data_IF_877554481498
#
_entry.id   IF_877554481498
#
_cell.length_a   1.000
_cell.length_b   1.000
_cell.length_c   1.000
_cell.angle_alpha   90.00
_cell.angle_beta   90.00
_cell.angle_gamma   90.00
#
_symmetry.space_group_name_H-M   'P 1'
#
loop_
_entity.id
_entity.type
_entity.pdbx_description
1 polymer ?
#
# COMPACT_ATOMS: atom_id res chain seq x y z
N UNK A 1 -7.99 5.93 -1.93
CA UNK A 1 -6.77 5.91 -2.82
C UNK A 1 -7.15 7.47 -3.27
N UNK A 2 -6.68 8.11 -4.36
CA UNK A 2 -7.44 9.11 -4.72
C UNK A 2 -8.11 9.18 -5.85
N UNK A 3 -8.50 8.13 -6.27
CA UNK A 3 -9.55 7.53 -7.26
C UNK A 3 -11.13 7.69 -6.76
N UNK A 4 -11.83 7.93 -7.61
CA UNK A 4 -13.24 7.53 -7.39
C UNK A 4 -13.82 6.35 -6.14
N UNK A 5 -14.71 6.35 -5.82
CA UNK A 5 -14.97 5.62 -4.64
C UNK A 5 -15.53 3.62 -5.60
N UNK A 6 -15.90 4.02 -7.14
CA UNK A 6 -15.71 2.68 -7.79
C UNK A 6 -14.67 1.83 -7.51
N UNK A 7 -13.05 2.59 -7.13
CA UNK A 7 -12.58 1.42 -7.87
C UNK A 7 -11.72 1.15 -5.94
N UNK A 8 -12.46 1.29 -5.36
CA UNK A 8 -12.19 0.77 -4.06
C UNK A 8 -12.25 -0.74 -4.15
N UNK A 9 -11.25 -1.02 -3.51
CA UNK A 9 -10.81 -2.88 -3.01
C UNK A 9 -10.23 -3.72 -4.48
N UNK A 10 -10.31 -2.72 -5.72
CA UNK A 10 -9.12 -3.48 -6.85
C UNK A 10 -7.96 -3.86 -6.88
N UNK A 11 -7.72 -4.62 -6.99
CA UNK A 11 -6.14 -4.96 -7.63
C UNK A 11 -5.99 -4.06 -8.74
N UNK A 12 -5.21 -3.73 -9.30
CA UNK A 12 -4.53 -3.32 -10.47
C UNK A 12 -3.35 -3.29 -11.30
N UNK A 13 -3.03 -4.50 -12.08
CA UNK A 13 -2.35 -5.12 -13.53
C UNK A 13 -2.23 -4.12 -14.50
N UNK A 14 -1.18 -4.23 -14.89
CA UNK A 14 -0.46 -3.34 -15.72
C UNK A 14 -0.46 -4.89 -17.01
N UNK A 15 -1.50 -4.74 -17.94
CA UNK A 15 -1.63 -6.26 -19.20
C UNK A 15 -0.86 -5.85 -20.50
N UNK A 16 0.25 -5.65 -20.74
CA UNK A 16 1.26 -5.51 -21.60
C UNK A 16 1.01 -6.77 -22.66
N UNK A 17 0.38 -6.04 -23.72
CA UNK A 17 -0.33 -6.90 -24.73
C UNK A 17 -0.05 -6.70 -26.31
N UNK A 18 0.56 -5.17 -26.24
CA UNK A 18 0.58 -4.71 -28.16
C UNK A 18 -0.76 -3.64 -27.96
N UNK A 19 -1.11 -3.45 -28.99
CA UNK A 19 -2.68 -2.49 -29.23
C UNK A 19 -3.38 -2.66 -28.21
N UNK A 20 -3.97 -3.95 -27.67
CA UNK A 20 -5.15 -3.72 -26.45
C UNK A 20 -4.18 -3.64 -25.57
N UNK A 21 -3.45 -3.44 -24.65
CA UNK A 21 -2.73 -3.46 -23.67
C UNK A 21 -3.38 -2.25 -22.68
N UNK A 22 -4.11 -2.59 -21.23
CA UNK A 22 -4.40 -2.01 -20.66
C UNK A 22 -4.08 -2.10 -18.93
N UNK A 23 -4.18 -1.00 -18.13
CA UNK A 23 -4.71 -1.53 -17.08
C UNK A 23 -5.57 -2.04 -16.29
N UNK A 24 -5.67 -2.97 -15.87
CA UNK A 24 -6.89 -3.96 -15.73
C UNK A 24 -6.72 -3.28 -13.95
N UNK A 25 -7.98 -3.15 -13.76
CA UNK A 25 -8.74 -3.09 -12.28
C UNK A 25 -9.79 -4.87 -12.17
N UNK A 26 -9.55 -5.42 -11.20
CA UNK A 26 -9.80 -6.28 -10.51
C UNK A 26 -10.55 -6.27 -9.07
N UNK A 27 -11.69 -6.51 -8.97
CA UNK A 27 -11.95 -7.19 -7.41
C UNK A 27 -12.21 -8.84 -7.55
N UNK A 28 -11.48 -9.18 -6.05
CA UNK A 28 -12.04 -10.46 -5.83
C UNK A 28 -12.45 -10.70 -4.27
N UNK A 29 -13.35 -11.69 -4.59
CA UNK A 29 -13.96 -12.00 -3.26
C UNK A 29 -13.45 -13.52 -2.76
N UNK A 30 -13.47 -13.45 -1.46
CA UNK A 30 -12.91 -15.36 -0.50
C UNK A 30 -14.07 -16.18 -1.08
N UNK A 31 -13.26 -17.18 -1.92
CA UNK A 31 -14.16 -18.66 -2.10
C UNK A 31 -13.33 -19.88 -1.51
N UNK A 32 -13.98 -20.11 -0.13
CA UNK A 32 -12.73 -21.14 0.80
C UNK A 32 -11.73 -20.71 0.90
N UNK A 33 -10.44 -21.97 0.38
CA UNK A 33 -9.09 -21.13 0.70
C UNK A 33 -8.42 -20.40 -0.72
N UNK A 34 -9.19 -19.78 -1.23
CA UNK A 34 -8.99 -19.42 -2.85
C UNK A 34 -9.88 -18.29 -2.62
N UNK A 35 -9.54 -17.36 -4.11
CA UNK A 35 -10.55 -16.46 -4.56
C UNK A 35 -11.47 -16.73 -5.73
N UNK A 36 -12.21 -15.78 -6.11
CA UNK A 36 -12.68 -15.28 -6.85
C UNK A 36 -12.96 -13.86 -7.29
N UNK A 37 -12.64 -13.97 -8.83
CA UNK A 37 -12.88 -12.48 -9.39
C UNK A 37 -14.64 -12.46 -10.05
N UNK A 38 -14.79 -11.25 -9.08
CA UNK A 38 -15.89 -10.56 -9.21
C UNK A 38 -16.35 -9.69 -9.75
N UNK A 39 -15.74 -8.43 -10.37
CA UNK A 39 -15.46 -7.95 -11.20
C UNK A 39 -13.93 -7.50 -11.91
N UNK A 40 -13.85 -7.33 -13.03
CA UNK A 40 -12.75 -6.94 -14.35
C UNK A 40 -13.01 -6.00 -15.17
N UNK A 41 -12.48 -5.05 -15.00
CA UNK A 41 -12.62 -3.58 -16.39
C UNK A 41 -11.51 -3.04 -16.25
N UNK A 42 -11.32 -2.65 -17.61
CA UNK A 42 -9.80 -1.38 -17.90
C UNK A 42 -10.13 -0.22 -17.10
N UNK A 43 -8.75 0.18 -16.32
CA UNK A 43 -9.06 1.25 -15.58
C UNK A 43 -8.84 2.56 -16.81
N UNK A 44 -7.56 2.19 -17.51
CA UNK A 44 -7.18 2.75 -18.61
C UNK A 44 -7.07 1.84 -19.75
N UNK A 45 -6.92 2.30 -20.71
CA UNK A 45 -6.56 1.67 -22.14
C UNK A 45 -6.09 2.94 -23.50
N UNK A 46 -5.33 2.34 -24.15
CA UNK A 46 -4.40 3.12 -25.27
C UNK A 46 -3.54 3.57 -24.80
N UNK A 47 -2.88 2.81 -24.16
CA UNK A 47 -1.46 3.07 -24.09
C UNK A 47 -0.35 1.57 -23.83
N UNK A 48 0.21 1.60 -23.68
CA UNK A 48 1.71 0.81 -23.13
C UNK A 48 1.71 0.60 -21.89
N UNK A 49 0.89 0.16 -21.10
CA UNK A 49 1.42 0.02 -19.27
C UNK A 49 2.17 -0.57 -19.14
N UNK A 50 3.52 -0.32 -18.42
CA UNK A 50 4.37 -1.43 -17.40
C UNK A 50 4.11 -1.26 -16.07
N UNK A 51 4.01 -0.24 -15.54
CA UNK A 51 3.58 -0.80 -13.96
C UNK A 51 2.21 0.58 -13.70
N UNK A 52 1.78 0.33 -12.50
CA UNK A 52 0.95 1.29 -11.82
C UNK A 52 1.17 1.49 -10.47
N UNK A 53 1.80 2.58 -9.55
CA UNK A 53 1.51 3.18 -8.32
C UNK A 53 1.08 4.08 -7.64
N UNK A 54 0.45 3.88 -6.24
CA UNK A 54 -0.06 5.42 -5.89
C UNK A 54 0.76 6.01 -4.92
N UNK A 55 0.75 7.12 -5.27
CA UNK A 55 1.58 8.07 -4.65
C UNK A 55 0.90 8.22 -2.90
N UNK A 56 1.56 8.99 -2.38
CA UNK A 56 1.20 9.53 -1.10
C UNK A 56 0.45 10.72 -1.08
N UNK A 57 0.47 11.32 -2.09
CA UNK A 57 -0.61 12.61 -2.75
C UNK A 57 -2.54 11.57 -2.84
N UNK A 58 -1.92 10.25 -2.96
CA UNK A 58 -3.02 9.30 -3.47
C UNK A 58 -3.74 9.25 -5.00
N UNK A 59 -2.12 9.82 -5.95
CA UNK A 59 -3.06 10.04 -7.26
C UNK A 59 -2.36 8.12 -7.28
N UNK A 60 -2.39 8.40 -8.63
CA UNK A 60 -2.59 7.06 -9.60
C UNK A 60 -1.34 7.48 -10.60
N UNK A 61 -0.42 6.57 -10.42
CA UNK A 61 0.88 6.91 -11.67
C UNK A 61 0.79 5.76 -12.58
N UNK A 62 1.09 5.59 -14.33
CA UNK A 62 1.20 4.52 -14.99
C UNK A 62 2.16 5.40 -15.63
N UNK A 63 3.09 4.20 -15.81
CA UNK A 63 4.46 3.95 -16.77
C UNK A 63 4.01 3.75 -17.84
N UNK A 64 3.75 4.21 -19.42
CA UNK A 64 4.11 4.23 -20.52
C UNK A 64 5.03 4.05 -21.48
N UNK A 65 5.13 2.71 -21.86
CA UNK A 65 6.41 2.17 -22.60
C UNK A 65 6.86 3.18 -23.82
N UNK A 66 5.43 3.71 -24.43
CA UNK A 66 5.54 4.20 -26.01
C UNK A 66 5.75 3.77 -26.93
N UNK A 67 5.49 3.98 -28.27
CA UNK A 67 5.69 3.65 -29.57
C UNK A 67 5.73 2.22 -29.82
N UNK A 68 6.74 1.47 -30.15
CA UNK A 68 6.57 -0.12 -30.94
C UNK A 68 7.96 -1.13 -29.85
N UNK A 69 7.60 -2.44 -30.32
CA UNK A 69 8.54 -3.29 -29.21
C UNK A 69 10.22 -3.58 -28.90
N UNK A 70 10.11 -1.97 -30.04
CA UNK A 70 11.94 -1.96 -29.38
C UNK A 70 12.28 -1.23 -28.36
N UNK A 71 13.19 -1.26 -27.61
CA UNK A 71 13.50 0.02 -26.54
C UNK A 71 13.85 0.97 -26.98
N UNK A 72 13.92 1.99 -26.28
CA UNK A 72 13.46 3.44 -26.71
C UNK A 72 14.12 3.86 -25.49
N UNK A 73 14.92 5.04 -25.28
CA UNK A 73 15.40 6.20 -23.94
C UNK A 73 14.62 6.99 -23.57
N UNK A 74 13.47 7.04 -23.77
CA UNK A 74 12.52 7.74 -23.47
C UNK A 74 10.93 6.85 -22.66
N UNK A 75 10.14 7.49 -22.24
CA UNK A 75 8.55 6.60 -22.25
C UNK A 75 7.90 7.66 -21.33
N UNK A 76 6.47 7.65 -20.80
CA UNK A 76 5.86 8.39 -20.36
C UNK A 76 5.26 8.31 -18.60
N UNK A 77 4.97 8.94 -18.11
CA UNK A 77 4.41 9.01 -16.97
C UNK A 77 2.90 9.35 -16.68
N UNK A 78 1.99 9.07 -16.95
CA UNK A 78 0.76 9.30 -16.98
C UNK A 78 0.15 9.49 -15.19
N UNK A 79 -0.43 10.69 -14.68
CA UNK A 79 -1.36 11.13 -13.79
C UNK A 79 -3.14 11.15 -13.78
N UNK A 80 -3.23 10.04 -13.37
CA UNK A 80 -4.88 9.67 -12.74
C UNK A 80 -5.18 10.04 -11.21
N UNK A 81 -6.24 10.77 -10.78
CA UNK A 81 -6.66 11.34 -9.79
C UNK A 81 -8.42 11.84 -10.34
N UNK A 82 -9.52 11.19 -9.25
CA UNK A 82 -10.59 12.54 -8.66
C UNK A 82 -9.92 13.12 -8.07
N UNK A 83 -10.37 14.67 -8.54
CA UNK A 83 -9.74 15.96 -7.70
C UNK A 83 -10.31 15.78 -6.37
N UNK A 84 -11.97 15.44 -6.25
CA UNK A 84 -12.77 15.36 -5.29
C UNK A 84 -12.24 14.65 -4.27
N UNK A 85 -11.57 13.29 -4.44
CA UNK A 85 -11.13 12.68 -3.36
C UNK A 85 -9.54 12.40 -3.15
N UNK A 86 -8.63 13.79 -3.89
CA UNK A 86 -7.29 13.88 -3.61
C UNK A 86 -7.50 15.24 -2.96
N UNK A 87 -8.30 15.87 -2.73
CA UNK A 87 -8.77 17.06 -1.80
C UNK A 87 -9.05 16.77 -0.17
N UNK A 88 -9.22 15.32 0.20
CA UNK A 88 -9.75 15.04 1.53
C UNK A 88 -8.83 15.34 2.14
N UNK A 89 -9.16 14.95 3.10
CA UNK A 89 -7.99 15.77 4.30
C UNK A 89 -7.24 14.46 5.06
N UNK A 90 -7.50 12.97 4.52
CA UNK A 90 -6.97 12.00 4.43
C UNK A 90 -5.68 12.14 3.56
N UNK A 91 -5.77 12.32 2.72
CA UNK A 91 -4.83 12.57 1.07
C UNK A 91 -3.82 13.33 2.06
N UNK A 92 -4.21 14.54 2.36
CA UNK A 92 -3.29 16.23 3.09
C UNK A 92 -2.40 14.96 4.73
N UNK A 93 -3.30 14.29 5.44
CA UNK A 93 -2.58 13.88 6.29
C UNK A 93 -1.64 12.32 5.75
N UNK A 94 -1.69 11.54 4.84
CA UNK A 94 -1.09 10.83 4.94
C UNK A 94 0.29 11.59 4.07
N UNK A 95 0.29 12.49 2.77
CA UNK A 95 1.25 13.32 2.58
C UNK A 95 1.99 13.62 3.87
N UNK A 96 1.79 14.42 4.51
CA UNK A 96 2.56 14.82 5.80
C UNK A 96 3.31 14.45 6.90
N UNK A 97 2.57 12.84 6.82
CA UNK A 97 2.95 11.54 7.88
C UNK A 97 4.30 11.38 6.96
N UNK A 98 4.20 11.30 5.78
CA UNK A 98 5.39 10.56 4.91
C UNK A 98 6.27 11.77 5.01
N UNK A 99 5.74 13.04 4.65
CA UNK A 99 6.65 13.91 4.11
C UNK A 99 7.87 14.05 5.83
N UNK A 100 7.29 14.17 6.75
CA UNK A 100 7.92 13.88 8.17
C UNK A 100 8.53 13.25 9.01
N UNK A 101 8.42 11.75 7.90
CA UNK A 101 8.73 10.25 8.65
C UNK A 101 8.22 10.06 9.85
N UNK A 102 8.90 8.49 10.16
CA UNK A 102 7.95 8.04 11.04
C UNK A 102 9.31 7.75 12.52
N UNK A 103 10.47 7.67 11.95
CA UNK A 103 11.65 7.78 12.93
C UNK A 103 11.15 8.12 14.14
N UNK A 104 11.19 9.54 14.24
CA UNK A 104 10.98 10.60 15.13
C UNK A 104 9.45 10.97 16.05
N UNK A 105 8.64 9.65 15.50
CA UNK A 105 7.20 9.78 16.18
C UNK A 105 7.60 8.79 17.60
N UNK A 106 6.80 9.39 18.28
CA UNK A 106 6.59 8.07 19.80
C UNK A 106 5.80 7.36 19.46
N UNK A 107 6.51 6.00 20.66
CA UNK A 107 6.08 4.47 20.26
C UNK A 107 4.63 4.47 20.24
N UNK A 108 4.09 5.36 21.33
CA UNK A 108 2.32 5.26 21.21
C UNK A 108 1.99 5.52 19.80
N UNK A 109 2.42 6.83 19.59
CA UNK A 109 1.82 7.03 17.81
C UNK A 109 1.98 6.44 16.80
N UNK A 110 2.91 5.20 16.99
CA UNK A 110 3.36 4.82 15.80
C UNK A 110 2.31 3.06 15.72
N UNK A 111 2.29 3.07 17.03
CA UNK A 111 1.23 1.85 17.47
C UNK A 111 -0.14 1.88 17.25
N UNK A 112 -0.21 3.36 17.37
CA UNK A 112 -1.65 3.78 16.67
C UNK A 112 -1.71 3.45 15.11
N UNK A 113 -0.46 3.95 14.52
CA UNK A 113 -1.31 3.95 13.11
C UNK A 113 -0.52 2.35 12.58
N UNK A 114 -0.75 1.56 13.55
CA UNK A 114 -1.00 0.13 12.92
C UNK A 114 -2.63 0.07 12.83
N UNK A 115 -3.26 0.74 13.04
CA UNK A 115 -4.54 0.73 12.58
C UNK A 115 -5.07 1.40 11.45
N UNK A 116 -3.81 2.23 11.06
CA UNK A 116 -4.56 2.97 9.38
C UNK A 116 -4.49 2.38 8.19
N UNK A 117 -5.72 2.80 7.79
CA UNK A 117 -6.46 2.07 6.28
C UNK A 117 -5.42 2.21 5.47
N UNK A 118 -4.50 2.88 5.22
CA UNK A 118 -3.27 2.72 4.37
C UNK A 118 -1.91 1.64 4.79
N UNK A 119 -1.69 0.84 4.18
CA UNK A 119 -0.88 -0.99 4.10
C UNK A 119 0.60 0.60 4.50
N UNK A 120 0.84 1.03 3.53
CA UNK A 120 2.35 1.86 3.62
C UNK A 120 2.23 2.45 4.74
N UNK A 121 1.50 3.60 5.67
CA UNK A 121 1.63 3.92 6.57
C UNK A 121 1.82 2.67 7.83
N UNK A 122 1.11 1.51 7.87
CA UNK A 122 1.27 0.63 8.68
C UNK A 122 2.45 0.00 8.72
N UNK A 123 3.53 0.02 7.41
CA UNK A 123 4.29 -0.90 7.08
C UNK A 123 5.47 0.18 7.60
N UNK A 124 5.35 1.43 7.66
CA UNK A 124 6.55 2.34 7.77
C UNK A 124 6.15 2.47 9.27
N UNK A 125 5.10 2.55 10.12
CA UNK A 125 4.76 2.55 11.54
C UNK A 125 5.82 1.36 11.93
N UNK A 126 5.12 0.26 11.65
CA UNK A 126 5.84 -1.48 12.00
C UNK A 126 7.05 -0.93 11.90
N UNK A 127 8.04 -0.64 10.87
CA UNK A 127 9.62 -0.50 11.12
C UNK A 127 10.02 0.08 11.76
N UNK A 128 9.44 1.44 12.41
CA UNK A 128 9.87 2.73 13.03
C UNK A 128 9.75 1.93 14.08
N UNK A 129 8.82 1.35 14.71
CA UNK A 129 8.44 0.53 16.27
C UNK A 129 9.40 -0.56 16.58
N UNK A 130 9.36 -0.84 15.63
CA UNK A 130 11.00 -2.53 15.45
C UNK A 130 11.77 -1.62 15.47
N UNK A 131 12.55 -0.56 15.85
CA UNK A 131 13.55 0.07 16.05
C UNK A 131 14.37 -0.08 17.56
N UNK A 132 13.06 -0.77 18.54
CA UNK A 132 13.47 -0.80 19.88
C UNK A 132 13.21 -1.82 20.05
N UNK A 133 13.81 -2.91 21.04
CA UNK A 133 13.13 -4.28 21.16
C UNK A 133 12.37 -3.48 22.84
N UNK A 134 12.37 -2.58 23.44
CA UNK A 134 11.72 -2.00 24.25
C UNK A 134 10.07 -1.83 23.97
N UNK A 135 9.59 -1.94 22.74
CA UNK A 135 8.49 -1.47 22.16
C UNK A 135 7.72 -3.03 21.92
N UNK A 136 8.56 -4.12 22.27
CA UNK A 136 7.83 -5.40 22.46
C UNK A 136 6.22 -5.72 22.73
N UNK A 137 6.22 -5.01 24.00
CA UNK A 137 4.29 -4.94 24.06
C UNK A 137 3.50 -4.28 23.66
N UNK A 138 3.78 -2.86 22.70
CA UNK A 138 3.06 -2.55 21.92
C UNK A 138 2.72 -3.26 20.74
N UNK A 139 3.37 -3.80 20.35
CA UNK A 139 3.30 -5.31 18.64
C UNK A 139 2.19 -6.44 19.50
N UNK A 140 3.17 -6.82 20.62
CA UNK A 140 1.80 -8.03 21.59
C UNK A 140 0.41 -7.28 21.82
N UNK A 141 0.01 -6.13 22.06
CA UNK A 141 -1.10 -5.60 21.91
C UNK A 141 -1.90 -5.28 20.71
N UNK A 142 -1.04 -5.10 20.04
CA UNK A 142 -1.64 -4.96 18.13
C UNK A 142 -2.08 -6.74 17.69
N UNK A 143 -1.72 -7.61 18.44
CA UNK A 143 -1.75 -8.94 17.96
C UNK A 143 -3.39 -9.80 18.99
N UNK A 144 -4.05 -9.03 20.17
CA UNK A 144 -4.91 -9.39 20.60
C UNK A 144 -6.13 -9.75 19.86
N UNK A 145 -7.00 -10.38 19.84
CA UNK A 145 -8.32 -10.98 19.01
C UNK A 145 -9.33 -9.66 18.94
N UNK A 146 -9.20 -8.47 19.54
CA UNK A 146 -10.04 -7.35 19.36
C UNK A 146 -9.53 -6.53 18.53
N UNK A 147 -8.26 -6.48 17.78
CA UNK A 147 -7.80 -5.93 16.84
C UNK A 147 -8.29 -6.28 15.54
N UNK A 148 -8.11 -5.14 14.57
CA UNK A 148 -8.42 -5.71 13.11
C UNK A 148 -7.28 -6.56 12.43
N UNK A 149 -7.99 -7.61 12.16
CA UNK A 149 -7.37 -8.61 10.93
C UNK A 149 -5.45 -8.07 10.55
N UNK A 150 -5.89 -7.04 9.92
CA UNK A 150 -4.89 -5.80 9.16
C UNK A 150 -3.29 -5.16 10.36
N UNK A 151 -4.54 -4.68 11.37
CA UNK A 151 -2.96 -4.51 12.76
C UNK A 151 -2.52 -5.82 13.21
N UNK A 152 -3.56 -7.16 13.17
CA UNK A 152 -3.23 -7.85 13.95
C UNK A 152 -1.39 -9.13 13.34
N UNK A 153 -1.77 -8.40 11.96
CA UNK A 153 -0.99 -8.94 11.01
C UNK A 153 0.64 -8.10 10.91
N UNK A 154 0.59 -6.91 11.33
CA UNK A 154 1.22 -5.98 11.56
C UNK A 154 2.25 -6.01 13.06
N UNK A 155 1.28 -6.77 14.19
CA UNK A 155 1.72 -7.03 15.45
C UNK A 155 2.88 -8.12 15.62
N UNK A 156 2.12 -8.92 14.52
CA UNK A 156 2.96 -11.02 14.56
C UNK A 156 4.05 -10.30 13.23
N UNK A 157 3.92 -9.47 12.49
CA UNK A 157 5.24 -9.21 11.41
C UNK A 157 6.47 -8.36 12.43
N UNK A 158 5.89 -7.48 13.06
CA UNK A 158 6.75 -6.40 13.89
C UNK A 158 7.26 -6.73 14.85
N UNK A 159 6.96 -8.35 15.51
CA UNK A 159 7.70 -9.42 16.57
C UNK A 159 8.32 -10.09 15.96
N UNK A 160 8.00 -10.50 14.50
CA UNK A 160 9.02 -11.39 13.53
C UNK A 160 10.30 -9.81 13.24
N UNK A 161 10.19 -9.17 13.50
CA UNK A 161 11.49 -7.65 12.69
C UNK A 161 12.37 -7.33 14.27
N UNK A 162 11.38 -7.84 15.06
CA UNK A 162 12.06 -7.58 16.40
C UNK A 162 13.38 -8.37 16.74
N UNK A 163 12.25 -10.04 16.62
CA UNK A 163 13.37 -11.29 16.43
C UNK A 163 14.21 -11.33 15.97
N UNK A 164 14.31 -10.92 14.65
CA UNK A 164 15.36 -11.56 13.73
C UNK A 164 16.47 -10.22 13.35
N UNK A 165 15.94 -9.11 13.72
CA UNK A 165 17.10 -7.75 13.68
C UNK A 165 17.41 -7.48 14.84
N UNK A 166 16.92 -7.45 15.34
CA UNK A 166 17.19 -7.00 17.03
C UNK A 166 17.68 -8.05 18.17
N UNK A 167 17.83 -9.19 17.66
CA UNK A 167 17.91 -10.59 18.27
C UNK A 167 17.26 -10.81 19.78
N UNK A 168 16.07 -9.80 19.52
CA UNK A 168 15.21 -10.07 20.98
C UNK A 168 14.58 -11.19 21.09
N UNK A 169 15.17 -11.96 20.54
CA UNK A 169 14.79 -13.91 20.65
C UNK A 169 15.89 -14.43 21.64
N UNK A 170 17.30 -13.94 21.40
CA UNK A 170 18.31 -14.73 22.73
C UNK A 170 18.25 -13.99 24.02
N UNK A 171 17.15 -12.81 23.98
CA UNK A 171 17.38 -12.42 25.89
C UNK A 171 15.98 -12.52 27.01
N UNK A 172 15.54 -13.86 26.00
CA UNK A 172 14.60 -14.19 26.94
C UNK A 172 15.06 -15.92 27.97
#
# INVERSE_FOLDING_TARGET
>A
TGLSEKWDNHFFVCDFVGANSAVIGFRMEPNGAGFKVERKENFVSGMLPTDIEFGYDSKAYVTDYVGSWPTHGFGNIFTFEDPAETAKQDTKDVRSLFAKGFANLEPAKLAELLRHPDMRVRLRAQFALAGKTENRPLFLDATKANEPITTRLHGVWGLGNLARLKKDGEAA
#
